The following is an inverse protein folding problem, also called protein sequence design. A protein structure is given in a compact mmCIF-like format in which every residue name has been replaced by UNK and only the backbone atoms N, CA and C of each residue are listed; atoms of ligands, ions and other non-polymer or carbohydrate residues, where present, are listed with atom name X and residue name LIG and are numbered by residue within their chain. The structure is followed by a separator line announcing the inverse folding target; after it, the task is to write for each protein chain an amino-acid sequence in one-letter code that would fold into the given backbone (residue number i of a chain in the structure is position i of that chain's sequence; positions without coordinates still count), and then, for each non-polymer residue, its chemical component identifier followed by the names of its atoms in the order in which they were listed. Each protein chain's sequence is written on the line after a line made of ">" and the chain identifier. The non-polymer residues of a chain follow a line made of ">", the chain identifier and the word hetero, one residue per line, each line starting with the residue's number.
data_IF_123658455208
#
_entry.id   IF_123658455208
#
_cell.length_a   1.000
_cell.length_b   1.000
_cell.length_c   1.000
_cell.angle_alpha   90.00
_cell.angle_beta   90.00
_cell.angle_gamma   90.00
#
_symmetry.space_group_name_H-M   'P 1'
#
loop_
_entity.id
_entity.type
_entity.pdbx_description
1 polymer ?
#
# COMPACT_ATOMS: atom_id res chain seq x y z
N UNK A 1 -27.84 2.17 -3.77
CA UNK A 1 -26.62 1.40 -3.19
C UNK A 1 -26.46 1.97 -2.17
N UNK A 2 -26.17 1.08 -1.13
CA UNK A 2 -25.91 1.54 0.42
C UNK A 2 -24.39 1.72 0.74
N UNK A 3 -24.16 2.74 1.04
CA UNK A 3 -22.21 3.38 0.97
C UNK A 3 -21.56 2.24 1.61
N UNK A 4 -22.28 1.04 2.62
CA UNK A 4 -20.97 -0.02 2.51
C UNK A 4 -21.04 -1.16 1.75
N UNK A 5 -21.92 -1.02 1.02
CA UNK A 5 -21.29 -1.74 -0.43
C UNK A 5 -20.54 -0.96 -1.47
N UNK A 6 -20.84 0.49 -1.42
CA UNK A 6 -19.81 1.02 -2.54
C UNK A 6 -18.38 1.52 -1.85
N UNK A 7 -18.12 0.97 -0.84
CA UNK A 7 -17.14 1.56 -0.18
C UNK A 7 -16.10 0.20 -0.10
N UNK A 8 -17.39 -1.25 0.00
CA UNK A 8 -16.75 -2.89 -0.45
C UNK A 8 -16.16 -3.15 -1.08
N UNK A 9 -16.87 -2.51 -2.25
CA UNK A 9 -16.24 -2.98 -3.36
C UNK A 9 -15.17 -1.88 -3.80
N UNK A 10 -14.85 -0.53 -3.33
CA UNK A 10 -13.48 0.32 -3.96
C UNK A 10 -12.96 -0.22 -3.08
N UNK A 11 -13.11 -1.09 -1.55
CA UNK A 11 -11.71 -1.47 -0.87
C UNK A 11 -11.34 -2.63 -1.67
N UNK A 12 -12.49 -3.96 -2.52
CA UNK A 12 -11.81 -5.08 -3.11
C UNK A 12 -11.23 -4.89 -3.98
N UNK A 13 -11.52 -3.82 -4.90
CA UNK A 13 -11.08 -3.52 -6.45
C UNK A 13 -9.64 -2.69 -5.98
N UNK A 14 -9.47 -1.29 -5.22
CA UNK A 14 -8.61 -1.28 -5.10
C UNK A 14 -7.19 -2.06 -4.70
N UNK A 15 -7.82 -3.09 -3.54
CA UNK A 15 -6.82 -3.68 -2.99
C UNK A 15 -6.22 -5.07 -4.20
N UNK A 16 -6.92 -5.47 -4.60
CA UNK A 16 -6.86 -6.40 -5.42
C UNK A 16 -6.02 -6.22 -6.98
N UNK A 17 -6.10 -4.81 -7.42
CA UNK A 17 -5.41 -4.21 -8.44
C UNK A 17 -4.25 -3.81 -8.28
N UNK A 18 -3.46 -3.38 -6.94
CA UNK A 18 -2.51 -3.20 -5.98
C UNK A 18 -1.99 -4.94 -5.97
N UNK A 19 -2.71 -6.04 -5.36
CA UNK A 19 -1.79 -7.24 -5.42
C UNK A 19 -1.37 -7.25 -6.59
N UNK A 20 -2.38 -7.38 -7.75
CA UNK A 20 -1.45 -7.05 -8.76
C UNK A 20 -0.45 -7.12 -9.32
N UNK A 21 -0.27 -5.32 -8.90
CA UNK A 21 0.93 -4.60 -8.97
C UNK A 21 1.92 -5.06 -8.28
N UNK A 22 1.76 -5.55 -6.89
CA UNK A 22 2.77 -6.11 -6.35
C UNK A 22 3.32 -7.06 -6.41
N UNK A 23 2.56 -8.09 -7.53
CA UNK A 23 3.06 -9.14 -8.04
C UNK A 23 3.35 -9.25 -9.38
N UNK A 24 3.45 -8.47 -10.27
CA UNK A 24 4.04 -7.73 -11.32
C UNK A 24 5.25 -6.92 -10.94
N UNK A 25 5.57 -6.59 -10.27
CA UNK A 25 6.95 -6.04 -9.70
C UNK A 25 7.68 -7.23 -9.17
N UNK A 26 7.21 -8.05 -7.96
CA UNK A 26 8.30 -9.02 -7.63
C UNK A 26 8.68 -9.99 -8.98
N UNK A 27 7.41 -10.16 -10.16
CA UNK A 27 7.84 -11.23 -11.09
C UNK A 27 8.60 -10.64 -12.65
N UNK A 28 8.44 -9.34 -12.60
CA UNK A 28 8.83 -8.65 -13.72
C UNK A 28 10.33 -7.94 -13.34
N UNK A 29 10.17 -7.68 -12.77
CA UNK A 29 10.76 -5.64 -11.91
C UNK A 29 11.50 -6.61 -10.41
N UNK A 30 12.23 -7.42 -10.70
CA UNK A 30 12.97 -8.27 -9.32
C UNK A 30 14.21 -6.93 -9.81
N UNK A 31 14.93 -6.97 -8.20
CA UNK A 31 15.99 -5.13 -8.44
C UNK A 31 17.00 -5.82 -9.42
N UNK A 32 16.68 -4.36 -10.61
CA UNK A 32 18.27 -5.40 -10.87
C UNK A 32 19.62 -5.51 -10.11
N UNK A 33 20.07 -6.97 -10.37
CA UNK A 33 21.04 -7.51 -9.76
C UNK A 33 22.59 -7.00 -11.14
N UNK A 34 23.88 -6.33 -10.43
CA UNK A 34 24.85 -6.91 -11.39
C UNK A 34 24.51 -8.40 -12.15
N UNK A 35 25.18 -8.65 -13.25
CA UNK A 35 25.37 -10.11 -13.43
C UNK A 35 26.07 -10.49 -12.35
N UNK A 36 26.83 -10.44 -11.22
CA UNK A 36 27.31 -10.87 -10.20
C UNK A 36 26.61 -11.07 -9.22
N UNK A 37 25.60 -10.05 -9.27
CA UNK A 37 24.28 -10.59 -7.98
C UNK A 37 24.76 -9.24 -7.09
N UNK A 38 25.55 -8.51 -7.14
CA UNK A 38 25.47 -7.06 -6.29
C UNK A 38 24.84 -6.44 -6.64
N UNK A 39 24.34 -5.59 -5.81
CA UNK A 39 23.30 -4.85 -5.55
C UNK A 39 23.91 -3.69 -6.90
N UNK A 40 22.90 -2.84 -7.81
CA UNK A 40 23.31 -2.09 -8.66
C UNK A 40 23.39 -0.50 -7.82
N UNK A 41 24.12 0.71 -8.14
CA UNK A 41 24.41 2.29 -7.90
C UNK A 41 22.69 2.73 -8.30
N UNK A 42 22.57 3.63 -7.47
CA UNK A 42 22.16 4.66 -7.43
C UNK A 42 22.03 5.64 -9.00
N UNK A 43 23.28 5.66 -9.62
CA UNK A 43 23.18 6.43 -11.02
C UNK A 43 22.59 5.16 -11.94
N UNK A 44 22.79 4.15 -11.71
CA UNK A 44 22.28 2.66 -12.57
C UNK A 44 21.00 2.57 -12.37
N UNK A 45 19.88 2.80 -11.23
CA UNK A 45 18.82 2.94 -11.01
C UNK A 45 17.77 4.00 -11.94
N UNK A 46 18.52 5.03 -11.91
CA UNK A 46 18.53 5.96 -12.59
C UNK A 46 18.59 6.02 -14.04
N UNK A 47 18.88 5.28 -14.66
CA UNK A 47 19.37 4.98 -16.15
C UNK A 47 18.00 3.82 -16.31
N UNK A 48 18.33 2.78 -15.39
CA UNK A 48 16.81 1.97 -15.72
C UNK A 48 15.75 2.25 -15.63
N UNK A 49 15.33 3.19 -14.99
CA UNK A 49 14.20 4.29 -14.79
C UNK A 49 13.68 4.70 -16.00
N UNK A 50 14.88 5.87 -16.32
CA UNK A 50 14.41 6.43 -17.80
C UNK A 50 14.69 5.43 -18.79
N UNK A 51 15.27 4.04 -19.14
CA UNK A 51 15.51 3.24 -20.24
C UNK A 51 13.85 2.26 -20.45
N UNK A 52 13.10 2.56 -18.89
CA UNK A 52 11.90 2.20 -19.04
C UNK A 52 10.71 2.72 -18.52
N UNK A 53 11.40 3.97 -18.88
CA UNK A 53 10.10 5.07 -17.90
C UNK A 53 8.46 4.94 -18.16
N UNK A 54 8.56 4.44 -19.83
CA UNK A 54 6.83 4.51 -20.37
C UNK A 54 6.31 3.35 -19.56
N UNK A 55 7.10 2.24 -19.23
CA UNK A 55 6.61 1.15 -18.26
C UNK A 55 6.61 1.73 -16.59
N UNK A 56 7.49 2.26 -15.87
CA UNK A 56 7.31 3.06 -14.78
C UNK A 56 6.22 3.72 -14.55
N UNK A 57 6.10 4.68 -15.34
CA UNK A 57 4.96 5.40 -15.16
C UNK A 57 3.44 5.12 -15.48
N UNK A 58 3.27 4.15 -16.05
CA UNK A 58 1.76 3.38 -16.28
C UNK A 58 2.12 2.55 -15.27
N UNK A 59 2.76 2.15 -14.58
CA UNK A 59 2.98 0.85 -13.32
C UNK A 59 2.65 1.79 -12.05
N UNK A 60 3.09 2.86 -11.60
CA UNK A 60 2.89 3.72 -10.65
C UNK A 60 1.77 4.92 -10.96
N UNK A 61 1.71 4.74 -11.99
CA UNK A 61 -0.46 5.57 -12.48
C UNK A 61 -1.11 4.43 -12.17
N UNK A 62 -0.96 3.54 -12.30
CA UNK A 62 -1.92 2.01 -12.00
C UNK A 62 -2.06 1.79 -10.61
N UNK A 63 -0.87 2.16 -9.84
CA UNK A 63 -0.76 2.04 -8.31
C UNK A 63 -1.34 3.35 -7.63
N UNK A 64 -1.23 4.37 -7.72
CA UNK A 64 -2.20 5.66 -7.17
C UNK A 64 -3.31 5.52 -7.91
N UNK A 65 -3.95 4.79 -9.11
CA UNK A 65 -4.99 4.74 -8.71
C UNK A 65 -5.61 3.56 -7.76
N UNK A 66 -5.20 2.60 -7.99
CA UNK A 66 -5.71 1.87 -6.88
C UNK A 66 -5.58 2.21 -5.62
N UNK A 67 -4.66 3.04 -5.11
CA UNK A 67 -4.64 3.77 -3.60
C UNK A 67 -5.99 4.85 -4.03
N UNK A 68 -5.69 5.52 -4.91
CA UNK A 68 -7.22 6.50 -5.14
C UNK A 68 -8.49 6.12 -4.39
N UNK A 69 -8.86 4.54 -4.83
CA UNK A 69 -10.03 3.84 -5.19
C UNK A 69 -9.77 3.22 -3.81
N UNK A 70 -8.98 2.50 -3.05
CA UNK A 70 -9.07 2.54 -1.48
C UNK A 70 -8.88 3.58 -0.95
N UNK A 71 -8.44 4.44 -0.90
CA UNK A 71 -8.56 5.75 -0.19
C UNK A 71 -10.36 5.86 -0.31
N UNK A 72 -10.74 6.22 -1.21
CA UNK A 72 -12.13 6.38 -1.73
C UNK A 72 -13.15 5.76 -0.76
N UNK A 73 -12.65 4.24 -0.57
CA UNK A 73 -13.78 3.65 0.10
C UNK A 73 -13.45 3.37 1.63
N UNK A 74 -12.41 3.41 1.69
CA UNK A 74 -12.18 3.29 3.43
C UNK A 74 -12.51 4.90 4.01
N UNK A 75 -12.75 6.18 3.54
CA UNK A 75 -13.80 6.89 4.33
C UNK A 75 -14.50 7.25 3.76
N UNK A 76 -15.22 6.78 2.90
CA UNK A 76 -16.77 6.26 2.66
C UNK A 76 -17.40 5.32 3.83
N UNK A 77 -16.08 3.97 3.91
CA UNK A 77 -16.97 3.38 5.08
C UNK A 77 -16.54 3.86 6.68
N UNK A 78 -15.31 4.88 6.20
CA UNK A 78 -15.20 5.42 8.04
C UNK A 78 -16.06 6.26 8.58
N UNK A 79 -16.21 7.27 7.64
CA UNK A 79 -17.33 8.25 7.76
C UNK A 79 -18.95 8.17 7.82
N UNK A 80 -19.20 6.77 7.14
CA UNK A 80 -20.72 7.35 6.64
C UNK A 80 -21.28 5.93 6.76
N UNK A 81 -20.32 4.81 7.54
CA UNK A 81 -20.88 3.55 7.90
C UNK A 81 -21.70 3.32 9.23
N UNK A 82 -21.88 3.92 10.12
CA UNK A 82 -22.59 4.02 11.54
C UNK A 82 -22.07 2.59 11.98
N UNK A 83 -20.19 2.71 12.08
CA UNK A 83 -19.38 1.84 12.81
C UNK A 83 -19.02 2.74 14.29
N UNK A 84 -18.48 1.25 15.41
CA UNK A 84 -17.98 1.57 16.16
C UNK A 84 -16.98 2.58 15.89
N UNK A 85 -16.54 2.77 16.83
CA UNK A 85 -15.52 3.80 17.10
C UNK A 85 -13.93 3.21 16.61
N UNK A 86 -13.61 2.11 17.13
CA UNK A 86 -12.15 1.36 16.81
C UNK A 86 -12.14 1.22 15.34
N UNK A 87 -13.76 0.37 14.36
CA UNK A 87 -13.84 0.42 13.19
C UNK A 87 -13.89 1.13 11.93
N UNK A 88 -13.98 2.88 12.89
CA UNK A 88 -13.93 3.74 12.32
C UNK A 88 -12.88 4.27 12.18
N UNK A 89 -11.66 4.14 13.33
CA UNK A 89 -9.86 4.26 13.16
C UNK A 89 -9.82 3.58 11.96
N UNK A 90 -9.70 2.61 12.41
CA UNK A 90 -9.44 1.70 11.47
C UNK A 90 -9.59 1.86 10.24
N UNK A 91 -10.47 1.89 9.66
CA UNK A 91 -10.60 2.55 8.25
C UNK A 91 -9.90 3.96 7.99
N UNK A 92 -10.37 4.99 8.85
CA UNK A 92 -9.79 6.23 8.90
C UNK A 92 -8.61 6.33 8.61
N UNK A 93 -7.75 5.49 9.51
CA UNK A 93 -5.91 5.56 9.33
C UNK A 93 -5.64 3.99 8.00
N UNK A 94 -6.45 3.48 7.49
CA UNK A 94 -6.44 3.27 5.93
C UNK A 94 -6.39 3.84 5.16
N UNK A 95 -6.99 5.17 5.03
CA UNK A 95 -7.38 5.26 4.12
C UNK A 95 -6.70 6.87 3.95
N UNK A 96 -6.10 7.48 5.38
CA UNK A 96 -4.48 8.28 5.24
C UNK A 96 -3.71 7.95 4.55
N UNK A 97 -3.43 5.93 5.22
CA UNK A 97 -1.80 5.43 4.87
C UNK A 97 -2.24 5.65 2.97
N UNK A 98 -3.63 5.08 2.62
CA UNK A 98 -3.32 4.90 1.20
C UNK A 98 -3.27 6.53 0.39
N UNK A 99 -3.58 7.58 0.77
CA UNK A 99 -4.18 8.67 0.46
C UNK A 99 -2.58 9.31 0.09
N UNK A 100 -1.72 9.01 1.61
CA UNK A 100 -0.50 9.34 1.76
C UNK A 100 0.96 8.49 0.53
N UNK A 101 0.25 7.00 0.26
CA UNK A 101 1.07 6.39 -1.30
C UNK A 101 0.65 7.23 -2.42
N UNK A 102 -0.71 7.44 -2.25
CA UNK A 102 -0.99 8.69 -3.76
C UNK A 102 -0.11 9.87 -4.10
N UNK A 103 0.26 10.51 -2.62
CA UNK A 103 1.21 11.06 -2.71
C UNK A 103 2.92 10.91 -3.08
N UNK A 104 3.11 9.44 -2.46
CA UNK A 104 4.53 9.26 -2.72
C UNK A 104 4.55 8.79 -4.56
N UNK A 105 3.28 8.63 -5.21
CA UNK A 105 3.38 8.29 -6.57
C UNK A 105 3.38 9.49 -7.35
N UNK A 106 2.70 10.37 -6.47
CA UNK A 106 2.52 11.01 -7.17
C UNK A 106 3.94 12.11 -7.48
N UNK A 107 4.69 12.31 -6.44
CA UNK A 107 6.09 12.33 -6.44
C UNK A 107 7.14 11.92 -7.48
N UNK A 108 7.11 10.31 -7.31
CA UNK A 108 7.82 9.21 -8.03
C UNK A 108 7.41 9.68 -9.40
N UNK A 109 6.30 9.88 -9.64
CA UNK A 109 5.85 10.03 -11.48
C UNK A 109 6.25 11.42 -11.44
N UNK A 110 6.06 12.32 -10.98
CA UNK A 110 6.67 13.97 -11.05
C UNK A 110 8.52 14.10 -10.44
N UNK A 111 8.80 14.46 -9.43
CA UNK A 111 9.97 15.35 -9.02
C UNK A 111 10.62 13.54 -9.35
N UNK A 112 10.69 12.16 -8.90
CA UNK A 112 11.63 11.52 -8.85
C UNK A 112 12.47 11.09 -10.54
N UNK A 113 11.54 11.01 -11.64
CA UNK A 113 11.75 11.00 -12.99
C UNK A 113 12.47 11.76 -13.32
N UNK A 114 11.92 13.56 -12.99
CA UNK A 114 12.55 14.87 -13.36
C UNK A 114 14.36 14.66 -12.46
N UNK A 115 14.34 14.11 -11.25
CA UNK A 115 15.92 14.31 -10.75
C UNK A 115 16.32 12.94 -11.84
N UNK A 116 15.88 11.93 -11.94
CA UNK A 116 16.74 10.95 -12.83
C UNK A 116 17.30 11.22 -14.04
N UNK A 117 17.09 12.21 -14.49
CA UNK A 117 17.28 12.54 -15.80
C UNK A 117 18.85 13.35 -15.77
N UNK A 118 18.81 13.97 -14.61
CA UNK A 118 20.25 14.65 -14.00
C UNK A 118 21.38 13.88 -13.06
N UNK A 119 20.77 12.92 -12.73
CA UNK A 119 21.41 11.67 -11.67
C UNK A 119 22.97 11.99 -11.91
N UNK A 120 23.61 12.01 -13.44
CA UNK A 120 25.26 12.27 -13.59
C UNK A 120 25.47 13.50 -13.04
N UNK A 121 24.85 14.79 -13.55
CA UNK A 121 25.02 15.72 -12.92
C UNK A 121 25.08 16.07 -11.63
N UNK A 122 23.66 15.63 -11.33
CA UNK A 122 23.56 15.97 -9.67
C UNK A 122 23.03 15.22 -8.87
N UNK A 123 23.70 13.99 -8.48
CA UNK A 123 23.32 12.69 -7.71
C UNK A 123 23.15 12.90 -6.50
N UNK A 124 23.54 14.05 -5.79
CA UNK A 124 22.64 14.40 -4.38
C UNK A 124 21.19 14.65 -4.37
N UNK A 125 20.62 15.36 -5.74
CA UNK A 125 19.29 14.95 -5.99
C UNK A 125 18.46 13.60 -5.95
N UNK A 126 18.97 12.69 -6.48
CA UNK A 126 18.58 11.64 -6.45
C UNK A 126 18.49 10.78 -5.72
N UNK A 127 20.12 11.10 -4.56
CA UNK A 127 19.43 10.57 -3.17
C UNK A 127 18.97 10.98 -2.82
N UNK A 128 18.16 12.93 -2.60
CA UNK A 128 17.49 12.96 -1.66
C UNK A 128 16.08 12.92 -2.15
N UNK A 129 15.61 12.67 -3.25
CA UNK A 129 14.43 12.01 -3.81
C UNK A 129 14.21 10.93 -3.39
N UNK A 130 15.54 10.03 -3.51
CA UNK A 130 14.49 8.00 -2.86
C UNK A 130 14.34 8.52 -1.81
N UNK A 131 15.07 9.09 -0.69
CA UNK A 131 15.23 9.36 0.93
C UNK A 131 13.75 9.89 0.74
N UNK A 132 13.30 10.64 0.06
CA UNK A 132 11.97 11.11 0.71
C UNK A 132 10.65 10.33 0.19
N UNK A 133 11.13 9.71 -0.93
CA UNK A 133 10.21 9.09 -1.66
C UNK A 133 10.25 7.40 -0.84
N UNK A 134 10.96 6.96 0.04
CA UNK A 134 10.92 5.79 0.83
C UNK A 134 10.56 6.46 2.37
N UNK A 135 10.73 7.47 2.88
CA UNK A 135 9.81 8.46 3.95
C UNK A 135 8.22 8.83 4.00
N UNK A 136 8.06 8.81 2.73
CA UNK A 136 6.45 8.90 2.45
C UNK A 136 5.92 7.51 2.23
N UNK A 137 6.53 6.92 1.75
CA UNK A 137 6.16 5.23 1.72
C UNK A 137 6.24 4.48 2.79
N UNK A 138 7.07 4.57 3.52
CA UNK A 138 7.49 4.08 5.49
C UNK A 138 5.84 4.69 5.71
N UNK A 139 5.94 5.80 5.99
CA UNK A 139 4.60 6.49 6.45
C UNK A 139 3.45 5.92 6.35
N UNK A 140 3.25 6.10 5.02
CA UNK A 140 2.04 5.66 4.57
C UNK A 140 1.81 4.37 4.47
N UNK A 141 2.60 3.52 4.46
CA UNK A 141 2.70 2.15 4.93
C UNK A 141 1.94 1.64 6.42
N UNK A 142 2.83 2.17 7.16
CA UNK A 142 2.82 1.69 8.62
C UNK A 142 1.20 2.61 8.97
N UNK A 143 0.70 3.53 8.52
CA UNK A 143 -0.69 4.07 8.92
C UNK A 143 -1.69 2.99 8.26
N UNK A 144 -1.43 2.68 7.01
CA UNK A 144 -2.50 2.06 5.96
C UNK A 144 -2.59 0.44 7.12
N UNK A 145 -1.24 -0.15 7.31
CA UNK A 145 -1.43 -1.54 7.80
C UNK A 145 -1.65 -1.57 9.82
N UNK A 146 -0.79 -0.23 10.28
CA UNK A 146 -2.42 -0.03 11.30
C UNK A 146 -3.67 -0.18 11.30
N UNK A 147 -4.14 0.39 10.24
CA UNK A 147 -5.81 0.58 9.98
C UNK A 147 -5.84 -1.00 9.82
N UNK A 148 -5.09 -1.67 9.06
CA UNK A 148 -5.60 -3.07 8.82
C UNK A 148 -5.64 -3.99 10.01
N UNK A 149 -4.43 -3.86 10.47
CA UNK A 149 -3.92 -4.45 12.11
C UNK A 149 -5.41 -4.50 13.06
N UNK A 150 -6.22 -2.94 12.53
CA UNK A 150 -7.68 -2.71 13.85
C UNK A 150 -8.31 -3.10 13.08
N UNK A 151 -9.13 -3.02 11.69
CA UNK A 151 -9.69 -3.54 11.45
C UNK A 151 -10.14 -5.04 12.10
N UNK A 152 -8.87 -5.88 11.41
CA UNK A 152 -9.15 -7.29 11.82
C UNK A 152 -9.19 -7.65 13.12
N UNK A 153 -8.43 -6.79 13.87
CA UNK A 153 -8.20 -7.33 15.69
C UNK A 153 -9.96 -6.75 16.27
N UNK A 154 -10.62 -6.13 15.93
CA UNK A 154 -12.00 -5.86 15.84
C UNK A 154 -12.96 -6.52 15.11
N UNK A 155 -12.40 -7.58 14.16
CA UNK A 155 -13.29 -8.19 13.75
C UNK A 155 -14.34 -7.94 13.15
N UNK A 156 -14.61 -6.57 12.57
CA UNK A 156 -15.62 -5.47 12.14
C UNK A 156 -16.93 -6.13 13.67
N UNK A 157 -17.06 -5.45 14.68
CA UNK A 157 -17.63 -5.76 15.79
C UNK A 157 -18.93 -6.16 15.01
N UNK A 158 -19.78 -7.16 15.37
CA UNK A 158 -21.33 -7.55 15.15
C UNK A 158 -21.42 -9.18 15.06
N UNK A 159 -22.54 -9.76 15.47
CA UNK A 159 -22.80 -11.29 15.58
C UNK A 159 -22.84 -11.71 14.11
N UNK A 160 -22.68 -11.08 13.20
CA UNK A 160 -22.40 -11.15 11.53
C UNK A 160 -21.19 -10.64 11.14
N UNK A 161 -19.68 -10.92 11.83
CA UNK A 161 -18.81 -10.46 11.16
C UNK A 161 -18.23 -11.53 9.74
N UNK A 162 -18.00 -10.28 8.95
CA UNK A 162 -17.86 -10.43 7.49
C UNK A 162 -16.97 -11.86 7.64
N UNK A 163 -16.32 -11.98 8.56
CA UNK A 163 -14.41 -12.49 8.34
C UNK A 163 -14.71 -13.60 10.00
N UNK A 164 -14.35 -15.20 9.11
CA UNK A 164 -14.27 -15.67 9.92
C UNK A 164 -12.85 -15.75 11.11
N UNK A 165 -12.93 -16.66 12.08
CA UNK A 165 -11.71 -15.94 13.25
C UNK A 165 -10.47 -15.94 12.46
N UNK A 166 -10.01 -16.98 12.05
CA UNK A 166 -8.63 -17.11 11.56
C UNK A 166 -8.41 -16.28 10.77
N UNK A 167 -9.68 -15.34 9.97
CA UNK A 167 -8.78 -14.34 9.04
C UNK A 167 -8.55 -13.44 10.12
N UNK A 168 -9.26 -12.99 10.88
CA UNK A 168 -9.21 -11.66 11.99
C UNK A 168 -7.34 -11.92 12.49
N UNK A 169 -7.71 -13.47 13.04
CA UNK A 169 -6.06 -13.31 13.12
C UNK A 169 -4.67 -13.11 12.44
N UNK A 170 -5.14 -13.63 11.22
CA UNK A 170 -4.22 -13.52 10.52
C UNK A 170 -4.15 -12.23 9.74
N UNK A 171 -4.76 -11.30 9.78
CA UNK A 171 -5.41 -10.00 8.86
C UNK A 171 -4.57 -9.43 10.17
N UNK A 172 -4.58 -9.46 11.30
CA UNK A 172 -3.94 -8.77 12.38
C UNK A 172 -2.77 -8.66 12.12
N UNK A 173 -1.99 -9.98 12.31
CA UNK A 173 -0.62 -10.25 12.62
C UNK A 173 -0.14 -10.19 11.47
N UNK A 174 -0.65 -10.06 10.10
CA UNK A 174 -0.35 -9.29 8.70
C UNK A 174 0.08 -7.76 8.88
N UNK A 175 -0.90 -7.06 9.26
CA UNK A 175 -1.17 -5.34 9.65
C UNK A 175 -0.06 -5.12 10.45
N UNK A 176 0.44 -6.05 12.02
CA UNK A 176 0.98 -5.53 12.70
C UNK A 176 2.71 -5.64 11.88
N UNK A 177 2.65 -6.99 11.37
CA UNK A 177 4.42 -7.07 10.98
C UNK A 177 4.37 -6.35 10.09
N UNK A 178 3.63 -5.80 9.15
CA UNK A 178 3.83 -4.71 7.85
C UNK A 178 4.44 -3.29 8.76
N UNK A 179 3.38 -2.93 9.51
CA UNK A 179 3.59 -2.06 10.39
C UNK A 179 4.69 -1.79 10.97
N UNK A 180 5.13 -2.62 11.77
CA UNK A 180 6.43 -2.57 12.59
C UNK A 180 7.67 -2.51 11.54
N UNK A 181 7.85 -3.59 10.17
CA UNK A 181 8.58 -3.40 9.09
C UNK A 181 8.82 -1.82 8.61
N UNK A 182 7.62 -1.33 8.41
CA UNK A 182 7.60 0.25 8.14
C UNK A 182 8.06 1.26 9.18
N UNK A 183 7.70 0.55 10.53
CA UNK A 183 8.82 2.04 11.27
C UNK A 183 9.93 1.47 11.59
N UNK A 184 10.76 0.26 11.23
CA UNK A 184 11.99 -0.17 11.40
C UNK A 184 12.56 0.26 10.47
N UNK A 185 11.90 0.59 9.32
CA UNK A 185 12.41 0.88 7.57
C UNK A 185 13.59 2.19 7.20
N UNK A 186 12.98 3.08 7.97
CA UNK A 186 13.99 4.42 7.95
C UNK A 186 15.49 4.25 8.77
N UNK A 187 15.64 2.99 9.82
CA UNK A 187 16.79 2.60 10.33
C UNK A 187 17.67 1.26 9.47
N UNK A 188 16.63 0.48 8.80
CA UNK A 188 16.92 -0.91 8.13
C UNK A 188 17.22 -0.82 6.72
N UNK A 189 16.60 0.05 6.18
CA UNK A 189 16.45 0.65 5.02
C UNK A 189 15.79 -0.43 4.13
N UNK A 190 15.85 -0.13 3.11
CA UNK A 190 14.88 -0.67 1.62
C UNK A 190 14.55 -2.56 1.95
N UNK A 191 15.65 -3.02 2.36
CA UNK A 191 15.50 -4.36 2.28
C UNK A 191 14.56 -4.97 3.64
N UNK A 192 13.96 -4.21 4.21
CA UNK A 192 12.97 -5.01 5.34
C UNK A 192 11.58 -5.38 4.63
N UNK A 193 11.16 -4.70 3.24
CA UNK A 193 10.35 -4.76 2.75
C UNK A 193 10.53 -6.59 2.13
N UNK A 194 11.69 -6.78 1.59
CA UNK A 194 11.26 -8.49 1.38
C UNK A 194 11.26 -8.98 2.32
N UNK A 195 10.96 -8.93 3.67
CA UNK A 195 10.15 -9.65 4.94
C UNK A 195 9.11 -9.44 5.33
N UNK A 196 8.55 -7.99 4.72
CA UNK A 196 7.19 -7.24 4.80
C UNK A 196 6.15 -7.44 3.73
N UNK A 197 6.89 -7.64 2.55
CA UNK A 197 6.21 -8.24 1.44
C UNK A 197 4.97 -9.34 1.50
N UNK A 198 5.30 -10.58 2.27
CA UNK A 198 4.38 -11.86 2.17
C UNK A 198 3.03 -11.06 3.16
N UNK A 199 3.72 -10.07 3.91
CA UNK A 199 2.71 -9.80 4.91
C UNK A 199 1.91 -8.69 4.38
N UNK A 200 2.29 -7.81 3.53
CA UNK A 200 1.29 -6.55 2.72
C UNK A 200 0.64 -7.65 1.72
N UNK A 201 1.26 -8.78 0.76
CA UNK A 201 -0.06 -9.25 -0.37
C UNK A 201 -1.09 -10.03 0.82
N UNK A 202 -1.21 -10.75 2.43
CA UNK A 202 -1.39 -11.30 3.11
C UNK A 202 -2.21 -10.18 3.08
N UNK A 203 -2.29 -9.04 3.78
CA UNK A 203 -2.97 -7.78 4.50
C UNK A 203 -4.45 -7.63 3.18
N UNK A 204 -3.51 -7.07 2.03
CA UNK A 204 -4.11 -7.00 0.96
C UNK A 204 -5.27 -7.74 0.39
N UNK A 205 -4.64 -9.56 0.46
CA UNK A 205 -5.82 -10.16 0.04
C UNK A 205 -7.31 -10.76 0.99
N UNK A 206 -6.77 -10.45 2.11
CA UNK A 206 -7.98 -10.35 3.55
C UNK A 206 -8.62 -8.83 3.08
N UNK A 207 -7.83 -7.83 2.72
CA UNK A 207 -9.04 -6.13 2.31
C UNK A 207 -9.79 -6.95 1.07
N UNK A 208 -9.52 -7.46 0.31
CA UNK A 208 -10.37 -8.14 -0.84
C UNK A 208 -11.21 -8.51 -0.23
N UNK A 209 -11.28 -9.90 0.28
CA UNK A 209 -12.46 -10.45 1.02
C UNK A 209 -13.04 -10.16 1.63
N UNK A 210 -12.57 -8.88 2.72
CA UNK A 210 -14.02 -8.46 3.17
C UNK A 210 -14.36 -7.26 2.50
N UNK A 211 -13.44 -6.47 1.72
CA UNK A 211 -14.39 -5.46 0.46
C UNK A 211 -15.57 -6.22 0.25
N UNK A 212 -15.08 -7.34 -0.70
CA UNK A 212 -16.29 -8.36 -1.49
C UNK A 212 -17.60 -8.70 -0.30
N UNK A 213 -16.71 -8.81 1.02
CA UNK A 213 -18.12 -9.32 2.15
C UNK A 213 -18.79 -8.14 2.58
N UNK A 214 -18.46 -7.13 2.83
CA UNK A 214 -18.83 -5.46 3.00
C UNK A 214 -19.81 -5.28 1.45
N UNK A 215 -19.39 -5.48 0.19
CA UNK A 215 -20.38 -5.21 -0.88
C UNK A 215 -21.37 -6.00 -1.21
N UNK A 216 -21.75 -6.84 -0.34
CA UNK A 216 -22.52 -8.03 -0.36
C UNK A 216 -23.45 -7.69 0.97
N UNK A 217 -23.27 -6.70 1.68
CA UNK A 217 -24.23 -6.11 2.94
C UNK A 217 -24.69 -5.23 2.87
N UNK A 218 -25.90 -5.04 3.33
CA UNK A 218 -26.47 -3.32 3.64
C UNK A 218 -26.68 -2.75 4.64
N UNK A 219 -25.64 -3.65 5.92
CA UNK A 219 -25.28 -2.82 7.03
C UNK A 219 -24.49 -3.49 8.23
N UNK A 220 -23.49 -2.92 8.54
CA UNK A 220 -22.26 -3.21 9.55
C UNK A 220 -23.53 -3.11 10.71
N UNK A 221 -23.59 -4.28 11.68
CA UNK A 221 -24.32 -4.25 13.20
C UNK A 221 -23.58 -4.87 13.77
#
# INVERSE_FOLDING_TARGET
>A
MSTIRAGGAAIALGSFVFICTIILFLTVLAPPSNADGSPITLGQRGDDLLARAAFFKLYWTIEAVAMGILTAGAFLIAFRGNLGSWSALGFGLLGVGSLANIAMYSFVLGTYFAVAGVAETQPILLEAANASALAIFFVANALAFLGVAILFAMGISGPASPLPRWANVVGTFAGILVFAAACAGPIVGAGIMSIAGPGALTGYALLVWMGLKLFRTDAIS
#
